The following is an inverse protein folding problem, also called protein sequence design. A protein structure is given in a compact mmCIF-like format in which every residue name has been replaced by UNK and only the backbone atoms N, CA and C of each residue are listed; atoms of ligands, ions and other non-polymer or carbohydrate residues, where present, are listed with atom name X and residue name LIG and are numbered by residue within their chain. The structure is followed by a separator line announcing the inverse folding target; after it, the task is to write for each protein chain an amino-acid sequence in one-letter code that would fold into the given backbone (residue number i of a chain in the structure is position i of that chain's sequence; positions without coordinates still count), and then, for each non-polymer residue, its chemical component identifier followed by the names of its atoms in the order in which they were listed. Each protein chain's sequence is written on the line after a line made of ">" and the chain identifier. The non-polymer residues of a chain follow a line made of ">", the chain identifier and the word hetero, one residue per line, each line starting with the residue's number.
data_IF_781892078653
#
_entry.id   IF_781892078653
#
_cell.length_a   1.000
_cell.length_b   1.000
_cell.length_c   1.000
_cell.angle_alpha   90.00
_cell.angle_beta   90.00
_cell.angle_gamma   90.00
#
_symmetry.space_group_name_H-M   'P 1'
#
loop_
_entity.id
_entity.type
_entity.pdbx_description
1 polymer ?
#
# COMPACT_ATOMS: atom_id res chain seq x y z
N UNK A 1 -9.40 -18.16 29.96
CA UNK A 1 -9.51 -17.38 31.04
C UNK A 1 -9.85 -15.81 30.70
N UNK A 2 -10.52 -14.95 31.46
CA UNK A 2 -10.58 -13.38 31.35
C UNK A 2 -9.41 -12.56 31.16
N UNK A 3 -9.45 -11.64 30.17
CA UNK A 3 -7.61 -10.79 30.26
C UNK A 3 -8.16 -9.66 30.94
N UNK A 4 -7.16 -9.02 31.21
CA UNK A 4 -7.35 -7.53 31.79
C UNK A 4 -6.70 -6.48 31.02
N UNK A 5 -6.97 -5.63 31.23
CA UNK A 5 -6.43 -4.06 30.41
C UNK A 5 -4.74 -4.23 30.16
N UNK A 6 -4.54 -4.84 31.83
CA UNK A 6 -2.60 -5.08 31.77
C UNK A 6 -2.04 -5.82 31.08
N UNK A 7 -2.69 -7.21 30.35
CA UNK A 7 -2.63 -8.30 29.63
C UNK A 7 -2.52 -7.93 28.19
N UNK A 8 -3.77 -7.07 27.97
CA UNK A 8 -3.72 -6.59 26.43
C UNK A 8 -2.47 -5.49 26.34
N UNK A 9 -2.28 -4.28 27.04
CA UNK A 9 -1.36 -3.55 27.03
C UNK A 9 0.37 -4.40 26.93
N UNK A 10 0.41 -5.52 27.46
CA UNK A 10 1.50 -6.20 27.91
C UNK A 10 1.33 -6.68 26.17
N UNK A 11 0.34 -7.27 26.01
CA UNK A 11 0.80 -7.98 24.22
C UNK A 11 0.92 -6.81 23.50
N UNK A 12 0.13 -6.02 23.34
CA UNK A 12 0.56 -4.98 22.17
C UNK A 12 1.93 -4.16 22.70
N UNK A 13 2.48 -3.56 23.36
CA UNK A 13 3.70 -3.12 23.73
C UNK A 13 5.07 -4.63 23.28
N UNK A 14 4.40 -5.58 24.13
CA UNK A 14 5.54 -6.86 23.26
C UNK A 14 5.60 -7.28 21.55
N UNK A 15 4.73 -6.98 21.30
CA UNK A 15 4.51 -7.16 19.85
C UNK A 15 5.20 -5.82 19.17
N UNK A 16 4.97 -4.44 19.30
CA UNK A 16 5.60 -3.85 18.88
C UNK A 16 7.36 -3.22 19.37
N UNK A 17 7.57 -3.82 20.55
CA UNK A 17 9.26 -3.94 21.00
C UNK A 17 9.55 -4.91 20.12
N UNK A 18 9.16 -5.87 19.76
CA UNK A 18 10.00 -7.43 18.86
C UNK A 18 9.51 -7.09 17.17
N UNK A 19 9.15 -5.34 16.76
CA UNK A 19 9.19 -4.83 15.52
C UNK A 19 8.19 -5.11 14.40
N UNK A 20 6.71 -5.16 15.30
CA UNK A 20 5.89 -5.14 14.43
C UNK A 20 4.85 -3.88 14.04
N UNK A 21 5.41 -3.08 13.57
CA UNK A 21 5.38 -1.64 13.68
C UNK A 21 3.86 -1.60 12.89
N UNK A 22 3.58 -2.21 11.69
CA UNK A 22 2.32 -1.79 11.23
C UNK A 22 0.93 -2.30 12.37
N UNK A 23 0.37 -0.94 12.14
CA UNK A 23 -0.60 -0.57 13.07
C UNK A 23 -1.71 -1.78 13.19
N UNK A 24 -2.43 -2.20 11.90
CA UNK A 24 -3.05 -2.83 11.64
C UNK A 24 -2.96 -4.07 11.65
N UNK A 25 -1.76 -4.63 10.95
CA UNK A 25 -1.31 -6.60 11.57
C UNK A 25 -1.03 -6.26 12.88
N UNK A 26 -0.90 -5.29 13.71
CA UNK A 26 -0.55 -5.09 15.53
C UNK A 26 -2.15 -5.30 15.87
N UNK A 27 -3.05 -4.47 15.36
CA UNK A 27 -4.58 -4.76 15.82
C UNK A 27 -5.05 -6.01 15.75
N UNK A 28 -4.97 -6.85 14.45
CA UNK A 28 -5.22 -7.97 14.44
C UNK A 28 -4.70 -8.93 15.18
N UNK A 29 -3.01 -9.26 15.39
CA UNK A 29 -2.41 -9.86 16.14
C UNK A 29 -3.05 -9.54 17.51
N UNK A 30 -2.83 -8.81 18.55
CA UNK A 30 -3.52 -8.40 19.54
C UNK A 30 -5.09 -8.91 19.71
N UNK A 31 -6.09 -9.36 18.58
CA UNK A 31 -6.79 -9.98 19.08
C UNK A 31 -7.11 -10.90 18.58
N UNK A 32 -6.21 -11.55 17.84
CA UNK A 32 -6.06 -13.05 17.72
C UNK A 32 -5.26 -14.00 18.11
N UNK A 33 -4.57 -13.27 19.50
CA UNK A 33 -4.28 -13.84 20.45
C UNK A 33 -4.62 -13.82 22.02
N UNK A 34 -5.45 -12.05 22.04
CA UNK A 34 -6.47 -12.35 22.98
C UNK A 34 -7.59 -13.32 23.11
N UNK A 35 -8.76 -13.89 22.23
CA UNK A 35 -9.07 -14.77 21.49
C UNK A 35 -8.78 -15.61 21.99
N UNK A 36 -7.83 -16.33 21.36
CA UNK A 36 -6.80 -17.65 21.89
C UNK A 36 -6.79 -18.06 23.31
N UNK A 37 -5.81 -16.89 24.05
CA UNK A 37 -6.11 -17.27 25.33
C UNK A 37 -7.19 -17.16 26.45
N UNK A 38 -8.38 -16.52 26.05
CA UNK A 38 -9.99 -16.67 26.29
C UNK A 38 -10.26 -17.94 26.53
N UNK A 39 -9.78 -18.65 24.82
CA UNK A 39 -10.56 -19.53 24.47
C UNK A 39 -10.24 -21.21 25.78
N UNK A 40 -8.80 -20.72 26.23
CA UNK A 40 -8.02 -21.90 26.93
C UNK A 40 -8.57 -21.83 28.33
N UNK A 41 -8.91 -22.92 29.13
CA UNK A 41 -9.70 -22.83 30.11
C UNK A 41 -9.04 -23.05 31.51
N UNK A 42 -7.39 -23.24 31.71
CA UNK A 42 -6.83 -23.37 32.92
C UNK A 42 -5.17 -23.11 32.74
N UNK A 43 -4.64 -22.40 32.25
CA UNK A 43 -3.20 -22.32 32.13
C UNK A 43 -3.06 -20.87 32.57
N UNK A 44 -1.88 -20.48 33.42
CA UNK A 44 -1.31 -18.99 33.73
C UNK A 44 -0.67 -18.46 32.07
N UNK A 45 -0.92 -17.19 32.52
CA UNK A 45 -1.47 -16.28 31.26
C UNK A 45 0.38 -16.20 30.05
N UNK A 46 1.26 -16.67 31.08
CA UNK A 46 2.30 -16.08 29.79
C UNK A 46 2.61 -17.37 29.28
N UNK A 47 2.40 -18.74 30.07
CA UNK A 47 2.28 -20.04 29.86
C UNK A 47 1.08 -20.05 28.17
N UNK A 48 0.04 -19.64 28.27
CA UNK A 48 -1.03 -19.07 27.05
C UNK A 48 -0.36 -18.37 26.06
N UNK A 49 0.09 -16.66 26.53
CA UNK A 49 0.77 -16.45 25.44
C UNK A 49 1.89 -16.48 25.00
N UNK A 50 3.07 -17.49 25.28
CA UNK A 50 4.17 -18.46 24.80
C UNK A 50 3.27 -19.58 23.73
N UNK A 51 2.13 -20.41 24.15
CA UNK A 51 1.37 -21.46 23.05
C UNK A 51 1.38 -20.66 22.25
N UNK A 52 0.26 -19.50 22.23
CA UNK A 52 -0.48 -18.02 21.44
C UNK A 52 0.58 -17.79 20.07
N UNK A 53 1.89 -17.18 20.54
CA UNK A 53 3.12 -16.79 20.00
C UNK A 53 3.65 -18.01 18.65
N UNK A 54 3.56 -19.22 19.77
CA UNK A 54 4.36 -20.59 19.25
C UNK A 54 2.91 -20.84 17.68
N UNK A 55 1.44 -20.81 18.03
CA UNK A 55 0.62 -20.89 17.45
C UNK A 55 0.30 -20.07 16.01
N UNK A 56 0.69 -19.29 16.44
CA UNK A 56 0.67 -17.75 15.43
C UNK A 56 2.40 -17.81 14.66
N UNK A 57 3.23 -18.52 15.04
CA UNK A 57 4.48 -18.45 14.12
C UNK A 57 5.21 -17.55 14.80
N UNK A 58 5.20 -16.68 15.78
CA UNK A 58 5.80 -15.90 16.58
C UNK A 58 6.69 -14.44 15.52
N UNK A 59 7.43 -14.04 16.51
CA UNK A 59 7.65 -12.32 16.04
C UNK A 59 8.61 -12.36 14.75
N UNK A 60 9.22 -13.77 14.08
CA UNK A 60 10.08 -13.76 13.09
C UNK A 60 8.68 -13.25 11.69
N UNK A 61 7.34 -14.36 11.99
CA UNK A 61 6.53 -14.52 10.85
C UNK A 61 5.92 -13.55 10.94
N UNK A 62 5.31 -12.49 12.22
CA UNK A 62 4.85 -11.33 12.09
C UNK A 62 5.39 -10.38 11.27
N UNK A 63 7.08 -10.10 11.39
CA UNK A 63 8.02 -9.53 10.31
C UNK A 63 8.12 -9.44 9.50
N UNK A 64 8.22 -10.80 8.60
CA UNK A 64 7.84 -11.98 7.69
C UNK A 64 6.41 -11.18 6.57
N UNK A 65 5.36 -11.27 7.29
CA UNK A 65 3.69 -11.00 6.74
C UNK A 65 3.64 -9.74 6.87
N UNK A 66 4.77 -9.01 7.37
CA UNK A 66 4.32 -6.92 7.52
C UNK A 66 5.47 -6.71 6.36
N UNK A 67 6.36 -7.55 6.03
CA UNK A 67 7.36 -7.17 5.00
C UNK A 67 6.58 -7.83 3.81
N UNK A 68 6.43 -9.04 3.31
CA UNK A 68 5.00 -9.36 2.23
C UNK A 68 3.79 -8.29 2.09
N UNK A 69 3.43 -7.73 2.72
CA UNK A 69 1.84 -7.10 2.90
C UNK A 69 2.53 -5.72 2.02
N UNK A 70 3.94 -5.25 2.64
CA UNK A 70 4.36 -4.03 2.32
C UNK A 70 4.76 -4.34 1.04
N UNK A 71 5.60 -4.92 0.91
CA UNK A 71 5.96 -5.65 -1.13
C UNK A 71 4.91 -5.57 -2.20
N UNK A 72 3.20 -6.40 -1.53
CA UNK A 72 2.43 -5.98 -2.23
C UNK A 72 1.78 -5.10 -2.26
N UNK A 73 1.82 -4.33 -0.96
CA UNK A 73 0.65 -3.22 -1.31
C UNK A 73 1.76 -2.10 -2.43
N UNK A 74 3.14 -1.68 -1.98
CA UNK A 74 3.95 -1.43 -3.26
C UNK A 74 3.87 -1.79 -4.68
N UNK A 75 3.85 -2.78 -5.12
CA UNK A 75 3.38 -3.37 -6.07
C UNK A 75 2.23 -3.28 -6.62
N UNK A 76 1.36 -3.56 -6.16
CA UNK A 76 0.03 -2.81 -6.11
C UNK A 76 -0.50 -1.20 -6.83
N UNK A 77 0.25 -0.52 -5.76
CA UNK A 77 0.47 1.13 -6.36
C UNK A 77 1.51 1.13 -7.35
N UNK A 78 2.37 0.88 -7.65
CA UNK A 78 3.07 0.31 -8.94
C UNK A 78 2.34 0.48 -10.22
N UNK A 79 1.29 -0.63 -10.33
CA UNK A 79 1.06 -1.45 -11.10
C UNK A 79 -0.47 -0.47 -11.61
N UNK A 80 -0.95 0.75 -10.83
CA UNK A 80 -2.20 1.50 -11.00
C UNK A 80 -1.83 2.42 -11.51
N UNK A 81 -0.52 3.07 -10.84
CA UNK A 81 0.20 4.36 -11.28
C UNK A 81 0.86 4.10 -12.96
N UNK A 82 0.95 2.29 -13.63
CA UNK A 82 1.92 2.39 -14.43
C UNK A 82 0.44 2.39 -15.64
N UNK A 83 -0.94 1.85 -14.88
CA UNK A 83 -2.20 1.75 -15.59
C UNK A 83 -2.72 3.03 -16.71
N UNK A 84 -2.33 4.07 -14.93
CA UNK A 84 -2.96 6.01 -15.58
C UNK A 84 -1.95 6.00 -16.45
N UNK A 85 -0.71 6.16 -16.26
CA UNK A 85 0.53 6.97 -17.30
C UNK A 85 0.09 6.14 -18.64
N UNK A 86 -0.36 4.85 -18.62
CA UNK A 86 -0.85 4.17 -20.22
C UNK A 86 -1.90 4.63 -20.64
N UNK A 87 -2.54 4.73 -19.98
CA UNK A 87 -4.27 5.16 -20.40
C UNK A 87 -4.02 7.00 -20.70
N UNK A 88 -3.56 7.82 -19.98
CA UNK A 88 -2.62 9.52 -19.91
C UNK A 88 -2.58 9.63 -21.51
N UNK A 89 -1.54 8.74 -21.43
CA UNK A 89 -0.51 8.71 -22.77
C UNK A 89 -1.17 8.28 -24.01
N UNK A 90 -2.12 7.62 -23.71
CA UNK A 90 -3.01 7.21 -24.98
C UNK A 90 -3.88 8.24 -25.25
N UNK A 91 -4.57 8.69 -24.43
CA UNK A 91 -5.11 10.27 -24.98
C UNK A 91 -4.59 10.76 -25.34
N UNK A 92 -3.41 11.31 -24.82
CA UNK A 92 -2.47 12.48 -25.94
C UNK A 92 -2.12 12.35 -27.30
N UNK A 93 -1.91 10.31 -27.34
CA UNK A 93 -1.97 10.08 -28.73
C UNK A 93 -2.87 10.68 -29.08
N UNK A 94 -3.97 10.22 -28.79
CA UNK A 94 -5.06 10.11 -29.30
C UNK A 94 -5.59 12.09 -30.23
N UNK A 95 -5.31 12.46 -28.98
CA UNK A 95 -5.53 14.36 -29.24
C UNK A 95 -4.33 14.50 -29.99
N UNK A 96 -3.27 14.14 -30.48
CA UNK A 96 -2.10 14.50 -31.33
C UNK A 96 -2.40 14.19 -32.68
N UNK A 97 -3.25 13.05 -33.02
CA UNK A 97 -3.81 12.57 -33.88
C UNK A 97 -4.71 13.05 -34.60
N UNK A 98 -5.72 13.55 -33.32
CA UNK A 98 -6.94 14.25 -34.14
C UNK A 98 -6.27 15.92 -34.76
N UNK A 99 -5.45 16.40 -33.65
CA UNK A 99 -4.68 17.65 -34.30
C UNK A 99 -4.16 17.76 -35.41
N UNK A 100 -3.62 16.92 -35.97
CA UNK A 100 -2.58 16.40 -37.28
C UNK A 100 -4.18 16.02 -38.65
N UNK A 101 -4.91 14.99 -38.55
CA UNK A 101 -6.27 14.79 -39.37
C UNK A 101 -6.66 16.11 -39.45
N UNK A 102 -7.05 17.14 -38.55
CA UNK A 102 -7.53 18.73 -38.83
C UNK A 102 -6.99 19.45 -39.56
N UNK A 103 -5.10 19.29 -38.99
CA UNK A 103 -4.79 20.31 -40.06
C UNK A 103 -4.70 20.15 -41.12
N UNK A 104 -4.31 18.33 -41.57
CA UNK A 104 -4.77 17.80 -42.67
C UNK A 104 -5.70 18.40 -43.58
N UNK A 105 -6.73 18.43 -43.09
CA UNK A 105 -8.47 18.73 -44.06
C UNK A 105 -8.59 20.30 -43.55
N UNK A 106 -7.56 20.85 -43.05
CA UNK A 106 -7.73 22.45 -43.34
C UNK A 106 -9.16 22.89 -42.22
N UNK A 107 -9.16 21.93 -41.03
CA UNK A 107 -10.83 22.44 -40.21
C UNK A 107 -10.13 23.25 -39.08
N UNK A 108 -10.65 24.46 -38.82
CA UNK A 108 -10.92 24.85 -37.73
C UNK A 108 -10.35 24.30 -36.01
N UNK A 109 -9.44 24.91 -35.34
CA UNK A 109 -9.20 24.31 -34.41
C UNK A 109 -8.40 23.05 -34.07
N UNK A 110 -7.34 22.77 -34.99
CA UNK A 110 -6.27 21.79 -34.99
C UNK A 110 -5.41 22.33 -34.14
N UNK A 111 -4.97 23.68 -33.85
CA UNK A 111 -4.28 23.98 -32.92
C UNK A 111 -4.66 23.83 -31.28
N UNK A 112 -5.90 23.77 -31.10
CA UNK A 112 -6.63 24.19 -29.81
C UNK A 112 -6.53 22.37 -29.47
N UNK A 113 -6.75 21.36 -30.26
CA UNK A 113 -6.19 20.00 -30.37
C UNK A 113 -4.84 19.62 -29.62
N UNK A 114 -3.84 20.73 -30.68
CA UNK A 114 -2.21 20.40 -30.02
C UNK A 114 -1.87 21.25 -28.70
N UNK A 115 -2.61 22.13 -28.14
CA UNK A 115 -2.26 23.05 -27.25
C UNK A 115 -2.89 21.76 -26.11
N UNK A 116 -3.91 20.97 -25.97
CA UNK A 116 -4.75 20.49 -25.24
C UNK A 116 -3.87 18.99 -25.04
N UNK A 117 -3.32 18.98 -25.96
CA UNK A 117 -2.15 17.73 -25.96
C UNK A 117 -0.75 17.97 -25.02
N UNK A 118 -0.19 19.00 -25.16
CA UNK A 118 0.83 19.64 -24.89
C UNK A 118 0.69 20.01 -23.67
N UNK A 119 -0.87 20.87 -23.31
CA UNK A 119 -1.11 20.96 -21.84
C UNK A 119 -0.88 20.12 -20.87
N UNK A 120 -1.93 18.89 -21.03
CA UNK A 120 -2.26 17.61 -20.53
C UNK A 120 -0.87 16.76 -20.39
N UNK A 121 0.11 16.85 -21.34
CA UNK A 121 1.25 16.29 -21.18
C UNK A 121 2.40 17.29 -19.98
N UNK A 122 2.40 18.48 -20.16
CA UNK A 122 2.67 19.21 -19.06
C UNK A 122 2.18 19.51 -17.32
N UNK A 123 0.61 19.47 -17.53
CA UNK A 123 0.08 19.37 -16.55
C UNK A 123 -0.49 18.17 -15.67
N UNK A 124 -0.14 17.23 -16.75
CA UNK A 124 -1.23 15.70 -15.96
C UNK A 124 0.72 14.71 -15.97
N UNK A 125 0.70 14.33 -17.46
CA UNK A 125 1.92 13.03 -17.28
C UNK A 125 3.44 13.49 -16.41
N UNK A 126 3.71 15.14 -16.63
CA UNK A 126 5.18 14.99 -15.61
C UNK A 126 4.40 15.01 -14.19
N UNK A 127 3.65 15.84 -13.66
CA UNK A 127 3.13 15.48 -12.26
C UNK A 127 2.90 13.63 -11.64
N UNK A 128 2.78 13.17 -12.47
CA UNK A 128 2.71 11.90 -12.41
C UNK A 128 3.95 11.09 -12.43
N UNK A 129 4.81 11.64 -13.03
CA UNK A 129 6.25 11.09 -13.63
C UNK A 129 6.98 11.27 -12.27
N UNK A 130 6.96 12.22 -11.71
CA UNK A 130 7.47 13.29 -10.55
C UNK A 130 7.15 12.38 -9.21
N UNK A 131 5.68 12.18 -9.25
CA UNK A 131 5.28 11.71 -8.08
C UNK A 131 5.31 10.12 -8.16
N UNK A 132 5.67 9.74 -8.65
CA UNK A 132 6.21 8.16 -9.40
C UNK A 132 8.04 7.96 -8.50
N UNK A 133 8.72 9.05 -9.47
CA UNK A 133 9.97 8.83 -8.64
C UNK A 133 10.00 8.79 -7.41
N UNK A 134 9.23 9.99 -6.62
CA UNK A 134 9.27 10.44 -5.41
C UNK A 134 8.72 9.38 -4.36
N UNK A 135 7.71 8.34 -4.75
CA UNK A 135 7.11 7.44 -3.79
C UNK A 135 8.39 6.33 -4.44
N UNK A 136 8.78 5.79 -5.81
CA UNK A 136 9.94 4.70 -5.88
C UNK A 136 11.29 5.21 -4.57
N UNK A 137 11.43 6.10 -4.23
CA UNK A 137 12.33 6.92 -3.98
C UNK A 137 12.29 6.41 -2.34
N UNK A 138 11.37 7.21 -1.92
CA UNK A 138 10.77 7.08 -0.39
C UNK A 138 10.99 5.13 0.16
N UNK A 139 10.61 4.36 -1.34
CA UNK A 139 10.25 2.84 -0.53
C UNK A 139 11.89 2.26 -1.16
N UNK A 140 12.67 2.90 -1.50
CA UNK A 140 13.99 2.13 -1.54
C UNK A 140 14.82 2.21 -0.33
N UNK A 141 14.00 3.49 0.42
CA UNK A 141 14.57 3.62 1.94
C UNK A 141 14.36 3.05 2.84
N UNK A 142 12.60 2.22 2.78
CA UNK A 142 11.90 1.97 4.23
C UNK A 142 11.79 0.19 4.07
#
# INVERSE_FOLDING_TARGET
>A
MRLTDKHIDFIERSLTLYGVEDKALREDLVDHICTYIENEETSDFNTLYQKALRKFGGYESFQNLQLETNHQKFAKQIITINRLKFSMGFVVILLLVMSLVFQMMHWPYANAWLLAAIALSVLVILPIHLYFKYKLAIHKFS
#
